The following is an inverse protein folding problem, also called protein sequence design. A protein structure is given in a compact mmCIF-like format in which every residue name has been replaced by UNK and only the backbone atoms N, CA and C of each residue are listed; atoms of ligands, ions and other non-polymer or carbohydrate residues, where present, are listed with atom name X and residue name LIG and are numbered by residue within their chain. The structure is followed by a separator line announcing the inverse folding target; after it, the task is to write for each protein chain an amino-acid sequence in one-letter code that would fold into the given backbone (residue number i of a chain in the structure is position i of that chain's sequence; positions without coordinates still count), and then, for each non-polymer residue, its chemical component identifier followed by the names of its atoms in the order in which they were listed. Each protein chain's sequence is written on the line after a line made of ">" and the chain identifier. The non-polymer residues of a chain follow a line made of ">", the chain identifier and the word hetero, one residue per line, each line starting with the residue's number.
data_IF_426573849216
#
_entry.id   IF_426573849216
#
_cell.length_a   1.000
_cell.length_b   1.000
_cell.length_c   1.000
_cell.angle_alpha   90.00
_cell.angle_beta   90.00
_cell.angle_gamma   90.00
#
_symmetry.space_group_name_H-M   'P 1'
#
loop_
_entity.id
_entity.type
_entity.pdbx_description
1 polymer ?
#
# COMPACT_ATOMS: atom_id res chain seq x y z
N UNK A 1 -58.39 13.98 -35.88
CA UNK A 1 -59.23 14.32 -36.82
C UNK A 1 -58.77 16.17 -37.10
N UNK A 2 -59.07 16.54 -37.83
CA UNK A 2 -58.62 17.75 -38.23
C UNK A 2 -57.60 18.28 -37.79
N UNK A 3 -56.77 19.41 -38.63
CA UNK A 3 -57.33 20.25 -40.17
C UNK A 3 -55.65 20.47 -40.77
N UNK A 4 -56.08 20.27 -42.04
CA UNK A 4 -55.24 20.80 -43.30
C UNK A 4 -54.01 20.98 -43.58
N UNK A 5 -53.42 20.89 -44.12
CA UNK A 5 -52.15 21.65 -44.99
C UNK A 5 -51.72 23.03 -45.06
N UNK A 6 -51.06 23.96 -44.77
CA UNK A 6 -50.81 24.82 -45.75
C UNK A 6 -49.48 24.69 -46.41
N UNK A 7 -49.36 25.25 -47.00
CA UNK A 7 -47.82 25.66 -48.10
C UNK A 7 -47.08 27.18 -48.46
N UNK A 8 -46.28 27.10 -48.17
CA UNK A 8 -45.32 28.38 -47.73
C UNK A 8 -43.90 28.57 -48.17
N UNK A 9 -43.06 29.35 -49.04
CA UNK A 9 -41.91 29.21 -49.25
C UNK A 9 -40.80 30.34 -49.06
N UNK A 10 -39.85 30.26 -48.87
CA UNK A 10 -38.82 31.47 -48.21
C UNK A 10 -39.17 32.76 -47.96
N UNK A 11 -38.24 34.04 -47.21
CA UNK A 11 -36.85 33.80 -47.67
C UNK A 11 -36.32 34.33 -46.04
N UNK A 12 -34.94 34.29 -46.08
CA UNK A 12 -33.94 35.29 -45.43
C UNK A 12 -33.82 35.34 -43.88
N UNK A 13 -33.18 34.41 -43.20
CA UNK A 13 -32.57 34.71 -42.19
C UNK A 13 -30.79 34.29 -42.45
N UNK A 14 -29.52 34.96 -41.10
CA UNK A 14 -29.54 36.07 -40.62
C UNK A 14 -28.04 36.74 -40.73
N UNK A 15 -27.61 37.44 -39.89
CA UNK A 15 -26.33 38.49 -40.02
C UNK A 15 -25.36 37.83 -38.56
N UNK A 16 -23.70 37.77 -38.96
CA UNK A 16 -22.98 38.35 -38.30
C UNK A 16 -23.31 38.49 -36.81
N UNK A 17 -22.08 37.97 -36.07
CA UNK A 17 -20.59 37.24 -36.13
C UNK A 17 -20.48 37.33 -34.75
N UNK A 18 -19.58 36.18 -34.06
CA UNK A 18 -18.57 36.30 -32.96
C UNK A 18 -17.33 35.62 -33.51
N UNK A 19 -16.30 36.46 -33.63
CA UNK A 19 -14.83 35.84 -34.12
C UNK A 19 -14.04 36.45 -33.19
N UNK A 20 -13.23 36.15 -32.13
CA UNK A 20 -12.16 36.78 -31.01
C UNK A 20 -12.00 35.63 -30.48
N UNK A 21 -10.65 34.47 -31.17
CA UNK A 21 -9.70 34.22 -30.65
C UNK A 21 -8.61 33.56 -31.32
N UNK A 22 -7.80 34.50 -31.49
CA UNK A 22 -6.71 34.65 -32.12
C UNK A 22 -5.86 33.48 -32.32
N UNK A 23 -5.72 32.44 -33.68
CA UNK A 23 -4.79 31.57 -34.75
C UNK A 23 -3.74 31.32 -34.08
N UNK A 24 -3.19 30.27 -34.40
CA UNK A 24 -2.27 29.23 -34.24
C UNK A 24 -2.76 29.22 -36.11
N UNK A 25 -1.79 28.78 -37.30
CA UNK A 25 -2.01 28.81 -38.69
C UNK A 25 -2.07 27.78 -38.76
N UNK A 26 -3.17 26.85 -39.44
CA UNK A 26 -2.57 25.89 -39.93
C UNK A 26 -3.25 26.40 -41.73
N UNK A 27 -1.90 25.89 -42.07
CA UNK A 27 -1.98 25.61 -43.49
C UNK A 27 -1.31 24.70 -43.67
N UNK A 28 -1.94 24.31 -45.57
CA UNK A 28 -0.92 22.89 -46.21
C UNK A 28 -1.83 21.15 -44.97
N UNK A 29 -2.99 21.36 -45.13
CA UNK A 29 -4.19 20.07 -45.34
C UNK A 29 -3.36 19.73 -46.47
N UNK A 30 -2.33 18.88 -47.00
CA UNK A 30 -2.16 18.25 -48.19
C UNK A 30 -2.57 16.78 -48.08
N UNK A 31 -3.90 16.68 -48.93
CA UNK A 31 -4.49 15.52 -49.38
C UNK A 31 -3.51 14.11 -49.89
N UNK A 32 -3.20 13.22 -48.82
CA UNK A 32 -2.31 12.09 -48.72
C UNK A 32 -3.51 11.32 -49.40
N UNK A 33 -3.70 11.04 -50.90
CA UNK A 33 -3.95 9.67 -51.36
C UNK A 33 -3.22 8.22 -50.89
N UNK A 34 -3.32 7.36 -50.48
CA UNK A 34 -2.73 5.99 -49.86
C UNK A 34 -2.34 4.92 -50.95
N UNK A 35 -0.94 5.61 -51.98
CA UNK A 35 0.15 4.93 -52.17
C UNK A 35 0.99 4.01 -51.42
N UNK A 36 0.48 2.69 -51.76
CA UNK A 36 1.70 1.97 -50.72
C UNK A 36 3.38 2.37 -50.33
N UNK A 37 3.68 2.83 -49.74
CA UNK A 37 4.88 3.49 -49.39
C UNK A 37 5.72 2.01 -49.13
N UNK A 38 6.71 1.76 -50.21
CA UNK A 38 7.58 0.62 -49.59
C UNK A 38 8.52 1.01 -48.27
N UNK A 39 8.82 -0.06 -47.62
CA UNK A 39 9.21 0.17 -46.13
C UNK A 39 11.09 0.62 -45.74
N UNK A 40 10.77 1.22 -46.42
CA UNK A 40 12.61 1.74 -46.31
C UNK A 40 12.67 1.78 -45.02
N UNK A 41 14.35 1.07 -44.40
CA UNK A 41 14.50 0.94 -42.87
C UNK A 41 14.97 1.87 -42.25
N UNK A 42 13.62 2.11 -41.43
CA UNK A 42 13.08 3.36 -40.33
C UNK A 42 14.35 3.40 -39.16
N UNK A 43 14.43 4.31 -39.25
CA UNK A 43 15.64 5.43 -38.35
C UNK A 43 15.27 4.42 -36.81
N UNK A 44 16.66 4.50 -35.41
CA UNK A 44 15.93 3.61 -34.12
C UNK A 44 15.56 4.90 -33.35
N UNK A 45 14.20 4.42 -33.46
CA UNK A 45 13.75 5.27 -32.42
C UNK A 45 13.80 4.73 -30.86
N UNK A 46 14.49 6.07 -30.07
CA UNK A 46 14.82 5.93 -28.54
C UNK A 46 13.98 5.02 -27.82
N UNK A 47 12.56 5.17 -28.63
CA UNK A 47 11.97 4.27 -27.43
C UNK A 47 11.16 3.22 -28.17
N UNK A 48 10.52 1.70 -27.89
CA UNK A 48 9.78 0.74 -29.01
C UNK A 48 8.75 1.45 -29.43
N UNK A 49 7.74 0.68 -29.81
CA UNK A 49 6.57 1.21 -30.07
C UNK A 49 5.63 0.36 -29.07
N UNK A 50 4.44 1.59 -28.86
CA UNK A 50 3.96 0.84 -27.75
C UNK A 50 3.49 -0.74 -27.65
N UNK A 51 3.56 -1.07 -26.06
CA UNK A 51 3.43 -2.56 -26.04
C UNK A 51 1.75 -2.72 -25.59
N UNK A 52 1.38 -3.73 -26.61
CA UNK A 52 0.26 -4.07 -26.41
C UNK A 52 0.08 -5.12 -25.13
N UNK A 53 -1.14 -5.30 -24.35
CA UNK A 53 -1.20 -5.92 -23.37
C UNK A 53 -0.81 -7.77 -23.28
N UNK A 54 -0.69 -8.40 -24.70
CA UNK A 54 -0.12 -9.53 -25.26
C UNK A 54 1.31 -9.49 -24.64
N UNK A 55 1.95 -8.19 -25.05
CA UNK A 55 3.72 -7.92 -25.24
C UNK A 55 3.48 -8.18 -23.81
N UNK A 56 2.81 -7.63 -22.61
CA UNK A 56 2.65 -6.70 -21.00
C UNK A 56 2.87 -8.50 -20.78
N UNK A 57 1.64 -9.79 -21.07
CA UNK A 57 1.34 -10.87 -20.36
C UNK A 57 2.85 -11.51 -20.79
N UNK A 58 3.55 -11.57 -22.55
CA UNK A 58 3.96 -12.01 -22.79
C UNK A 58 5.58 -12.34 -21.91
N UNK A 59 6.03 -10.77 -21.48
CA UNK A 59 7.04 -10.10 -20.63
C UNK A 59 6.96 -11.16 -19.22
N UNK A 60 5.40 -10.76 -18.52
CA UNK A 60 5.54 -11.48 -17.54
C UNK A 60 5.63 -12.68 -17.81
N UNK A 61 4.97 -13.78 -18.23
CA UNK A 61 5.70 -15.10 -18.33
C UNK A 61 6.90 -15.23 -18.95
N UNK A 62 8.18 -14.61 -19.44
CA UNK A 62 9.46 -14.14 -19.24
C UNK A 62 10.05 -13.41 -18.22
N UNK A 63 8.77 -13.21 -17.43
CA UNK A 63 10.06 -12.60 -15.91
C UNK A 63 10.79 -13.71 -15.64
N UNK A 64 10.68 -15.04 -15.04
CA UNK A 64 11.78 -16.11 -15.08
C UNK A 64 12.36 -16.11 -16.10
N UNK A 65 13.76 -15.52 -15.49
CA UNK A 65 14.98 -15.40 -16.23
C UNK A 65 15.09 -16.90 -17.39
N UNK A 66 15.28 -17.59 -18.89
CA UNK A 66 15.41 -18.13 -19.31
C UNK A 66 16.79 -19.52 -18.88
N UNK A 67 17.54 -18.78 -18.42
CA UNK A 67 18.63 -19.82 -17.66
C UNK A 67 18.24 -20.19 -16.41
N UNK A 68 17.08 -19.67 -15.74
CA UNK A 68 16.36 -20.00 -14.67
C UNK A 68 15.24 -21.55 -14.86
N UNK A 69 15.03 -21.11 -15.87
CA UNK A 69 13.82 -22.55 -15.91
C UNK A 69 14.29 -23.34 -16.56
N UNK A 70 15.68 -23.08 -17.79
CA UNK A 70 16.42 -24.62 -18.34
C UNK A 70 16.60 -25.49 -17.01
N UNK A 71 17.37 -24.30 -15.85
CA UNK A 71 17.73 -24.93 -14.75
C UNK A 71 16.88 -25.74 -13.78
N UNK A 72 15.67 -25.09 -13.78
CA UNK A 72 14.65 -25.93 -12.89
C UNK A 72 14.69 -26.99 -13.95
N UNK A 73 14.12 -27.12 -15.26
CA UNK A 73 13.08 -28.45 -15.93
C UNK A 73 14.81 -28.89 -16.06
N UNK A 74 16.18 -28.94 -15.78
CA UNK A 74 17.23 -29.55 -15.93
C UNK A 74 17.73 -30.61 -14.47
N UNK A 75 17.00 -29.49 -13.51
CA UNK A 75 17.36 -30.51 -11.62
C UNK A 75 16.27 -31.30 -12.26
N UNK A 76 14.92 -30.83 -12.13
CA UNK A 76 14.05 -32.10 -12.26
C UNK A 76 14.08 -33.21 -12.91
N UNK A 77 14.33 -33.00 -14.39
CA UNK A 77 14.94 -33.85 -14.94
C UNK A 77 16.03 -35.07 -14.96
N UNK A 78 17.04 -34.73 -14.00
CA UNK A 78 18.05 -35.49 -13.22
C UNK A 78 17.21 -36.01 -11.47
N UNK A 79 16.26 -35.66 -11.35
CA UNK A 79 15.90 -35.90 -10.28
C UNK A 79 15.08 -36.94 -10.40
N UNK A 80 13.89 -36.92 -11.36
CA UNK A 80 13.21 -37.76 -11.98
C UNK A 80 13.29 -39.06 -12.82
N UNK A 81 14.85 -39.29 -13.23
CA UNK A 81 15.98 -39.83 -13.90
C UNK A 81 16.38 -41.19 -12.83
N UNK A 82 16.93 -40.26 -11.56
CA UNK A 82 17.64 -40.91 -10.36
C UNK A 82 16.87 -41.51 -9.23
N UNK A 83 15.47 -40.87 -9.56
CA UNK A 83 14.35 -41.92 -8.58
C UNK A 83 13.54 -43.33 -9.04
N UNK A 84 14.03 -42.85 -10.49
CA UNK A 84 13.71 -43.80 -11.68
C UNK A 84 14.36 -45.49 -11.27
N UNK A 85 15.96 -44.58 -11.54
CA UNK A 85 16.84 -45.60 -11.06
C UNK A 85 17.22 -46.62 -10.06
N UNK A 86 16.84 -45.32 -8.74
CA UNK A 86 16.81 -45.84 -7.07
C UNK A 86 15.76 -46.46 -7.39
N UNK A 87 15.22 -46.20 -7.74
CA UNK A 87 13.33 -47.40 -6.56
C UNK A 87 13.70 -48.88 -7.74
N UNK A 88 14.38 -48.82 -8.89
CA UNK A 88 14.85 -50.18 -9.74
C UNK A 88 15.63 -50.87 -8.33
N UNK A 89 16.63 -50.56 -8.34
CA UNK A 89 17.37 -51.11 -6.89
C UNK A 89 17.41 -51.19 -5.27
N UNK A 90 15.99 -50.69 -5.30
CA UNK A 90 15.21 -50.99 -3.99
C UNK A 90 15.15 -52.04 -3.02
N UNK A 91 14.65 -52.92 -4.66
CA UNK A 91 14.91 -54.79 -3.66
C UNK A 91 16.03 -55.08 -3.09
N UNK A 92 17.50 -54.21 -3.02
CA UNK A 92 18.35 -54.88 -2.45
C UNK A 92 19.12 -53.88 -1.58
N UNK A 93 18.25 -52.94 -1.23
CA UNK A 93 18.71 -52.17 -0.13
C UNK A 93 18.32 -51.51 0.94
N UNK A 94 18.00 -52.51 1.87
CA UNK A 94 17.11 -52.17 3.31
C UNK A 94 17.02 -51.02 3.93
N UNK A 95 17.16 -49.74 3.06
CA UNK A 95 16.96 -47.88 3.62
C UNK A 95 15.47 -47.53 3.28
N UNK A 96 14.79 -47.57 4.40
CA UNK A 96 14.19 -46.56 4.20
C UNK A 96 12.30 -47.36 3.88
N UNK A 97 12.28 -48.36 3.16
CA UNK A 97 11.40 -49.24 2.68
C UNK A 97 10.37 -48.55 2.06
N UNK A 98 10.32 -47.49 1.26
CA UNK A 98 9.29 -47.15 0.48
C UNK A 98 9.79 -46.41 -0.85
N UNK A 99 9.22 -46.38 -2.08
CA UNK A 99 9.26 -45.77 -3.21
C UNK A 99 9.10 -44.47 -3.10
N UNK A 100 10.37 -43.86 -3.98
CA UNK A 100 10.74 -42.52 -3.59
C UNK A 100 9.95 -41.64 -5.60
N UNK A 101 8.98 -40.83 -4.45
CA UNK A 101 7.74 -40.39 -5.76
C UNK A 101 9.14 -39.57 -6.70
N UNK A 102 9.06 -39.38 -7.88
CA UNK A 102 9.46 -38.68 -9.07
C UNK A 102 9.19 -37.16 -9.11
N UNK A 103 8.14 -36.88 -8.30
CA UNK A 103 7.76 -34.93 -7.82
C UNK A 103 8.15 -35.20 -6.48
N UNK A 104 9.57 -34.41 -6.23
CA UNK A 104 9.38 -33.95 -4.80
C UNK A 104 8.65 -33.29 -4.17
N UNK A 105 7.46 -32.71 -4.79
CA UNK A 105 6.67 -32.05 -4.02
C UNK A 105 5.65 -32.69 -2.88
N UNK A 106 5.99 -34.42 -3.29
CA UNK A 106 5.31 -35.44 -2.70
C UNK A 106 5.98 -35.55 -1.77
N UNK A 107 6.93 -35.46 -1.41
CA UNK A 107 7.96 -35.61 0.13
C UNK A 107 7.68 -34.87 0.87
N UNK A 108 8.08 -35.11 1.88
CA UNK A 108 7.81 -34.43 3.43
C UNK A 108 8.96 -33.53 3.37
N UNK A 109 9.12 -32.56 4.08
CA UNK A 109 10.20 -31.69 4.27
C UNK A 109 11.71 -32.68 4.78
N UNK A 110 11.54 -33.46 5.69
CA UNK A 110 11.98 -34.57 6.46
C UNK A 110 12.72 -35.81 5.06
N UNK A 111 11.58 -35.75 4.67
CA UNK A 111 12.27 -36.64 3.34
C UNK A 111 12.66 -36.58 2.51
N UNK A 112 12.45 -35.42 2.27
CA UNK A 112 13.46 -34.36 0.92
C UNK A 112 14.78 -34.42 1.32
N UNK A 113 14.79 -33.79 2.53
CA UNK A 113 16.31 -33.60 2.79
C UNK A 113 17.08 -34.71 3.04
N UNK A 114 16.36 -35.97 3.72
CA UNK A 114 17.19 -37.18 3.16
C UNK A 114 17.47 -37.62 1.92
N UNK A 115 16.76 -37.41 1.28
CA UNK A 115 16.52 -38.02 0.10
C UNK A 115 17.88 -36.60 -0.75
N UNK A 116 17.54 -36.20 -0.85
CA UNK A 116 18.27 -34.81 -1.03
C UNK A 116 19.77 -35.13 -1.03
N UNK A 117 20.39 -35.87 0.48
CA UNK A 117 21.82 -35.91 1.09
C UNK A 117 21.88 -37.25 -0.28
N UNK A 118 21.07 -38.33 -0.25
CA UNK A 118 21.58 -39.30 -1.41
C UNK A 118 21.91 -38.60 -2.85
N UNK A 119 20.46 -38.04 -3.00
CA UNK A 119 20.31 -37.15 -4.79
C UNK A 119 22.11 -37.13 -4.79
N UNK A 120 22.69 -36.18 -3.59
CA UNK A 120 23.65 -34.76 -4.21
C UNK A 120 24.71 -36.41 -4.49
N UNK A 121 24.94 -37.15 -3.21
CA UNK A 121 26.30 -37.84 -3.48
C UNK A 121 26.10 -39.20 -4.81
N UNK A 122 24.95 -39.47 -5.24
CA UNK A 122 24.98 -40.56 -6.44
C UNK A 122 24.72 -40.25 -7.48
N UNK A 123 24.07 -38.61 -8.24
CA UNK A 123 23.80 -38.02 -9.37
C UNK A 123 25.21 -38.36 -9.88
N UNK A 124 25.13 -38.54 -11.11
CA UNK A 124 26.38 -38.80 -11.82
C UNK A 124 25.45 -38.08 -13.91
N UNK A 125 26.85 -37.59 -14.23
CA UNK A 125 26.59 -37.56 -15.87
C UNK A 125 26.30 -38.47 -16.87
N UNK A 126 25.61 -38.40 -17.72
CA UNK A 126 25.07 -39.15 -18.72
C UNK A 126 26.96 -40.34 -19.34
N UNK A 127 27.71 -39.59 -18.94
CA UNK A 127 28.93 -39.90 -19.22
C UNK A 127 29.74 -40.92 -17.66
N UNK A 128 28.95 -41.18 -16.90
CA UNK A 128 29.21 -41.75 -15.65
C UNK A 128 29.54 -40.67 -14.52
N UNK A 129 30.70 -39.76 -15.10
CA UNK A 129 31.31 -39.11 -14.47
C UNK A 129 30.52 -37.99 -13.45
N UNK A 130 31.27 -37.77 -11.98
CA UNK A 130 30.62 -37.25 -11.16
C UNK A 130 30.59 -35.47 -11.37
N UNK A 131 29.12 -34.82 -10.99
CA UNK A 131 29.09 -33.72 -11.35
C UNK A 131 30.27 -32.59 -10.48
N UNK A 132 30.56 -31.54 -11.00
CA UNK A 132 31.36 -30.78 -10.32
C UNK A 132 30.99 -30.12 -9.36
N UNK A 133 31.13 -29.09 -8.31
CA UNK A 133 30.57 -28.94 -7.31
C UNK A 133 29.57 -27.83 -7.83
N UNK A 134 29.35 -26.55 -8.17
CA UNK A 134 28.78 -25.64 -9.38
C UNK A 134 27.59 -26.08 -10.07
N UNK A 135 27.52 -27.85 -10.47
CA UNK A 135 26.70 -28.68 -11.26
C UNK A 135 25.46 -29.04 -9.95
N UNK A 136 26.24 -29.62 -8.35
CA UNK A 136 25.24 -30.27 -7.31
C UNK A 136 24.78 -28.97 -7.06
N UNK A 137 25.22 -27.64 -6.98
CA UNK A 137 24.54 -26.74 -6.03
C UNK A 137 23.25 -26.14 -7.06
N UNK A 138 23.40 -25.86 -8.51
CA UNK A 138 22.46 -25.75 -9.23
C UNK A 138 21.11 -26.85 -9.47
N UNK A 139 21.81 -28.22 -9.38
CA UNK A 139 20.83 -29.10 -9.03
C UNK A 139 19.74 -28.76 -8.03
N UNK A 140 20.63 -28.69 -6.77
CA UNK A 140 19.71 -28.74 -5.79
C UNK A 140 18.82 -27.43 -5.66
N UNK A 141 19.48 -26.42 -6.13
CA UNK A 141 18.70 -25.21 -5.99
C UNK A 141 17.76 -25.32 -6.97
N UNK A 142 17.68 -25.83 -7.96
CA UNK A 142 16.49 -26.39 -8.84
C UNK A 142 15.49 -26.85 -8.56
N UNK A 143 15.61 -28.01 -7.76
CA UNK A 143 14.96 -28.46 -7.09
C UNK A 143 13.78 -27.73 -6.06
N UNK A 144 14.73 -27.26 -4.88
CA UNK A 144 14.44 -26.11 -3.77
C UNK A 144 13.53 -25.05 -4.56
N UNK A 145 13.86 -24.57 -5.35
CA UNK A 145 12.87 -23.42 -6.07
C UNK A 145 11.46 -23.63 -6.48
N UNK A 146 11.52 -25.05 -6.82
CA UNK A 146 10.23 -25.64 -7.92
C UNK A 146 9.41 -26.20 -5.51
N UNK A 147 10.19 -26.87 -4.73
CA UNK A 147 9.04 -26.99 -4.00
C UNK A 147 8.58 -25.31 -3.14
N UNK A 148 9.24 -24.96 -2.83
CA UNK A 148 9.54 -23.12 -2.30
C UNK A 148 7.86 -22.79 -3.36
N UNK A 149 8.36 -22.83 -4.86
CA UNK A 149 7.00 -22.32 -5.35
C UNK A 149 5.44 -22.52 -5.36
N UNK A 150 5.94 -24.17 -5.38
CA UNK A 150 4.35 -25.36 -4.91
C UNK A 150 3.85 -24.39 -3.36
N UNK A 151 5.03 -25.14 -2.25
CA UNK A 151 4.93 -24.47 -0.90
C UNK A 151 3.89 -22.94 -0.92
N UNK A 152 4.27 -21.90 -1.57
CA UNK A 152 4.06 -20.84 -1.32
C UNK A 152 2.70 -20.43 -2.01
N UNK A 153 2.04 -21.43 -3.30
CA UNK A 153 1.20 -21.57 -3.77
C UNK A 153 -0.28 -22.03 -3.01
N UNK A 154 0.18 -23.45 -2.74
CA UNK A 154 -0.54 -23.88 -1.25
C UNK A 154 -0.67 -22.75 -0.07
N UNK A 155 0.21 -22.14 0.71
CA UNK A 155 -0.13 -21.47 1.30
C UNK A 155 -1.06 -20.29 1.08
N UNK A 156 -0.79 -19.64 -0.17
CA UNK A 156 -1.59 -18.72 -0.36
C UNK A 156 -2.80 -19.00 -0.35
N UNK A 157 -3.17 -20.50 -1.26
CA UNK A 157 -4.56 -20.81 -1.45
C UNK A 157 -4.98 -21.33 0.48
N UNK A 158 -4.24 -21.38 0.86
CA UNK A 158 -4.82 -21.37 2.38
C UNK A 158 -4.77 -20.23 3.41
N UNK A 159 -4.98 -19.00 2.24
CA UNK A 159 -4.58 -17.54 2.98
C UNK A 159 -3.61 -17.44 3.59
N UNK A 160 -2.96 -17.82 3.73
CA UNK A 160 -1.12 -17.72 4.14
C UNK A 160 -0.35 -16.76 3.37
N UNK A 161 -0.44 -15.21 3.15
CA UNK A 161 0.33 -14.65 2.53
C UNK A 161 1.21 -14.39 3.70
N UNK A 162 2.35 -13.62 2.28
CA UNK A 162 3.48 -13.36 3.53
C UNK A 162 3.92 -12.15 3.45
N UNK A 163 4.06 -11.90 4.90
CA UNK A 163 3.49 -10.53 5.48
C UNK A 163 4.68 -9.76 5.69
N UNK A 164 5.03 -8.79 4.55
CA UNK A 164 6.54 -7.55 4.50
C UNK A 164 6.11 -7.18 5.36
N UNK A 165 7.46 -7.35 6.52
CA UNK A 165 8.05 -6.41 7.78
C UNK A 165 7.90 -4.96 7.46
N UNK A 166 7.14 -4.23 7.87
CA UNK A 166 6.79 -2.68 7.97
C UNK A 166 6.62 -1.85 9.02
N UNK A 167 6.51 -0.68 9.07
CA UNK A 167 6.51 0.01 10.33
C UNK A 167 5.74 0.32 10.74
N UNK A 168 4.67 0.37 11.85
CA UNK A 168 3.37 1.13 12.09
C UNK A 168 3.54 2.45 12.75
N UNK A 169 2.12 3.31 11.96
CA UNK A 169 1.95 4.49 12.39
C UNK A 169 2.13 4.39 14.01
N UNK A 170 2.85 5.84 14.09
CA UNK A 170 2.18 6.60 15.43
C UNK A 170 0.97 6.88 15.91
N UNK A 171 0.30 6.43 16.40
CA UNK A 171 -1.36 6.51 16.83
C UNK A 171 -1.18 8.15 17.62
N UNK A 172 -2.52 8.75 17.47
CA UNK A 172 -2.69 9.89 18.22
C UNK A 172 -2.26 9.70 20.10
N UNK A 173 -3.14 8.68 20.35
CA UNK A 173 -2.66 8.17 21.84
C UNK A 173 -0.97 8.06 22.08
N UNK A 174 -0.17 7.37 21.06
CA UNK A 174 1.17 7.42 21.12
C UNK A 174 1.82 9.07 21.18
N UNK A 175 1.10 9.81 20.28
CA UNK A 175 1.50 11.14 20.08
C UNK A 175 1.22 12.12 21.55
N UNK A 176 -0.32 11.94 21.99
CA UNK A 176 -0.66 12.46 23.05
C UNK A 176 0.36 11.46 24.25
N UNK A 177 0.87 10.52 24.62
CA UNK A 177 1.58 10.20 26.00
C UNK A 177 3.13 10.65 25.31
N UNK A 178 3.55 10.97 23.94
CA UNK A 178 4.42 11.26 23.77
C UNK A 178 5.02 13.24 24.06
N UNK A 179 3.92 13.85 23.89
CA UNK A 179 3.74 15.09 24.29
C UNK A 179 3.81 15.15 25.63
N UNK A 180 2.89 14.51 26.62
CA UNK A 180 2.78 14.66 28.06
C UNK A 180 4.38 14.23 28.73
N UNK A 181 5.18 13.38 28.01
CA UNK A 181 6.26 12.68 28.56
C UNK A 181 7.78 13.95 27.78
N UNK A 182 7.41 14.50 26.95
CA UNK A 182 8.46 15.42 26.32
C UNK A 182 9.21 14.98 25.17
N UNK A 183 9.31 14.01 24.22
CA UNK A 183 9.96 13.06 23.35
C UNK A 183 10.22 12.74 22.23
N UNK A 184 11.17 13.35 21.46
CA UNK A 184 11.11 13.31 19.54
C UNK A 184 12.41 13.06 19.55
N UNK A 185 13.09 12.87 17.90
CA UNK A 185 12.80 12.28 16.66
C UNK A 185 13.92 11.22 16.26
N UNK A 186 13.73 11.27 14.74
CA UNK A 186 14.99 10.56 14.03
C UNK A 186 15.09 10.99 12.52
N UNK A 187 14.16 11.48 11.55
CA UNK A 187 14.62 12.10 10.23
C UNK A 187 15.58 13.21 9.84
N UNK A 188 16.87 12.56 10.74
CA UNK A 188 17.98 13.82 11.95
C UNK A 188 19.64 13.69 11.21
N UNK A 189 19.96 12.42 10.64
CA UNK A 189 21.24 11.95 10.67
C UNK A 189 22.05 13.12 9.87
N UNK A 190 21.93 13.75 9.17
CA UNK A 190 22.35 14.85 8.46
C UNK A 190 21.88 16.37 8.57
N UNK A 191 20.96 16.23 8.97
CA UNK A 191 20.20 17.46 9.40
C UNK A 191 20.60 18.50 10.10
N UNK A 192 20.47 20.13 9.70
CA UNK A 192 21.67 20.91 9.56
C UNK A 192 20.35 21.97 10.39
N UNK A 193 21.00 22.80 11.52
CA UNK A 193 19.94 24.14 11.82
C UNK A 193 19.89 25.57 10.41
N UNK A 194 20.60 25.72 9.96
CA UNK A 194 21.16 26.46 9.02
C UNK A 194 19.69 25.99 7.45
N UNK A 195 19.39 25.03 7.81
CA UNK A 195 18.32 24.62 6.66
C UNK A 195 16.88 25.23 7.28
N UNK A 196 16.88 25.52 8.50
CA UNK A 196 15.34 26.13 9.35
C UNK A 196 15.97 27.93 8.84
N UNK A 197 14.69 28.53 8.46
CA UNK A 197 14.92 29.62 8.69
C UNK A 197 13.08 30.09 9.53
N UNK A 198 13.17 31.09 10.30
CA UNK A 198 11.66 31.66 10.66
C UNK A 198 11.59 33.30 9.88
N UNK A 199 10.38 33.49 9.60
CA UNK A 199 9.90 34.54 9.40
C UNK A 199 8.28 34.91 9.58
N UNK A 200 7.68 36.31 9.67
CA UNK A 200 6.35 36.56 9.52
C UNK A 200 6.05 36.75 8.51
N UNK A 201 4.51 36.41 8.39
CA UNK A 201 3.74 36.80 7.00
C UNK A 201 2.74 38.28 7.27
N UNK A 202 2.50 38.39 6.14
CA UNK A 202 1.85 39.90 6.34
C UNK A 202 0.60 40.45 7.58
N UNK A 203 -0.02 39.41 7.90
CA UNK A 203 -0.11 39.27 8.99
C UNK A 203 -0.30 39.60 10.38
N UNK A 204 0.82 38.82 10.61
CA UNK A 204 2.07 38.90 11.68
C UNK A 204 2.29 37.29 12.37
N UNK A 205 1.89 36.70 11.44
CA UNK A 205 1.84 35.14 11.82
C UNK A 205 3.77 34.36 11.69
N UNK A 206 3.94 33.82 12.53
CA UNK A 206 5.37 33.10 12.23
C UNK A 206 5.13 32.27 11.22
N UNK A 207 6.37 32.15 10.57
CA UNK A 207 6.08 31.13 9.39
C UNK A 207 7.53 30.11 9.52
N UNK A 208 7.53 29.07 9.64
CA UNK A 208 8.64 28.08 9.64
C UNK A 208 9.07 27.78 8.15
N UNK A 209 10.16 27.91 7.73
CA UNK A 209 10.64 27.27 6.51
C UNK A 209 11.59 26.27 6.44
N UNK A 210 11.54 25.15 5.83
CA UNK A 210 12.43 24.10 6.14
C UNK A 210 13.08 24.10 4.18
N UNK A 211 14.19 23.81 4.18
CA UNK A 211 14.48 23.57 3.20
C UNK A 211 15.46 22.62 3.04
N UNK A 212 15.22 21.68 1.77
CA UNK A 212 16.48 19.99 2.06
C UNK A 212 17.32 20.36 1.28
N UNK A 213 18.30 19.64 1.90
CA UNK A 213 19.95 19.48 1.45
C UNK A 213 19.84 18.61 0.41
N UNK A 214 20.67 17.67 -0.25
CA UNK A 214 21.11 16.12 -0.93
C UNK A 214 20.67 15.04 0.25
N UNK A 215 19.65 14.63 -0.43
CA UNK A 215 19.24 13.00 0.28
C UNK A 215 19.10 11.91 -0.78
N UNK A 216 18.90 10.92 0.19
CA UNK A 216 18.38 9.99 -1.01
C UNK A 216 17.76 9.92 -1.91
N UNK A 217 16.58 10.84 -2.10
CA UNK A 217 15.66 10.87 -3.16
C UNK A 217 16.19 12.02 -4.27
N UNK A 218 17.28 12.68 -3.92
CA UNK A 218 17.46 14.08 -4.50
C UNK A 218 19.41 13.89 -4.41
N UNK A 219 20.20 13.36 -4.95
CA UNK A 219 21.40 13.29 -5.03
C UNK A 219 22.20 14.66 -5.65
N UNK A 220 21.46 15.55 -6.29
CA UNK A 220 21.79 16.56 -7.08
C UNK A 220 22.79 16.31 -8.50
N UNK A 221 23.81 17.00 -9.05
CA UNK A 221 24.19 17.08 -9.99
C UNK A 221 23.67 16.87 -11.23
N UNK A 222 24.06 16.97 -12.27
CA UNK A 222 23.75 17.54 -13.02
C UNK A 222 22.26 16.58 -13.77
N UNK A 223 22.46 15.39 -13.99
CA UNK A 223 21.22 14.88 -13.84
C UNK A 223 19.39 15.09 -13.23
N UNK A 224 20.17 15.70 -12.06
CA UNK A 224 19.03 16.36 -11.23
C UNK A 224 18.88 17.86 -11.40
N UNK A 225 19.07 18.56 -13.12
CA UNK A 225 18.93 20.10 -12.94
C UNK A 225 17.74 20.42 -13.41
N UNK A 226 16.69 19.53 -13.49
CA UNK A 226 15.27 20.25 -13.37
C UNK A 226 14.93 19.64 -12.14
N UNK A 227 15.39 19.28 -11.03
CA UNK A 227 14.52 18.67 -9.86
C UNK A 227 14.71 19.76 -8.48
N UNK A 228 13.36 19.99 -8.35
CA UNK A 228 13.60 21.69 -7.29
C UNK A 228 14.05 20.79 -5.91
N UNK A 229 14.35 21.40 -4.60
CA UNK A 229 15.08 21.25 -3.73
C UNK A 229 13.46 21.47 -3.19
N UNK A 230 13.47 19.89 -2.28
CA UNK A 230 12.25 20.28 -1.56
C UNK A 230 12.00 21.58 -0.31
N UNK A 231 10.79 22.32 -0.50
CA UNK A 231 10.49 23.64 0.41
C UNK A 231 9.97 23.04 1.65
N UNK A 232 9.35 23.29 2.16
CA UNK A 232 8.32 23.33 3.40
C UNK A 232 8.17 24.70 3.81
N UNK A 233 6.72 24.80 3.89
CA UNK A 233 6.64 26.25 5.02
C UNK A 233 5.58 25.62 5.75
N UNK A 234 5.21 25.82 6.98
CA UNK A 234 4.65 25.60 8.48
C UNK A 234 4.44 26.89 8.69
N UNK A 235 2.77 27.25 8.56
CA UNK A 235 2.31 28.19 9.74
C UNK A 235 2.35 28.06 11.46
N UNK A 236 2.44 29.48 11.77
CA UNK A 236 2.54 28.83 13.33
C UNK A 236 0.55 29.05 13.33
N UNK A 237 0.10 28.59 15.00
CA UNK A 237 -1.20 28.68 15.26
C UNK A 237 -0.84 29.10 16.48
N UNK A 238 -1.26 30.09 16.97
CA UNK A 238 -1.16 30.33 18.07
C UNK A 238 -1.94 30.11 19.56
N UNK A 239 -3.34 29.35 18.74
CA UNK A 239 -3.90 28.36 19.78
C UNK A 239 -3.74 27.26 20.27
N UNK A 240 -2.77 26.60 19.52
CA UNK A 240 -2.31 25.30 19.88
C UNK A 240 -0.60 25.21 20.50
N UNK A 241 -1.06 24.85 21.99
CA UNK A 241 0.27 25.11 22.50
C UNK A 241 1.40 23.88 21.97
N UNK A 242 1.17 23.08 21.43
CA UNK A 242 1.67 21.81 20.93
C UNK A 242 2.64 22.35 19.30
N UNK A 243 2.40 23.92 19.07
CA UNK A 243 2.72 24.27 17.60
C UNK A 243 4.37 24.20 17.24
N UNK A 244 4.33 23.23 16.57
CA UNK A 244 5.74 23.09 15.81
C UNK A 244 6.26 24.22 15.43
N UNK A 245 5.41 25.21 14.98
CA UNK A 245 6.41 26.46 14.99
C UNK A 245 7.46 26.97 16.22
N UNK A 246 6.65 27.15 17.16
CA UNK A 246 6.95 27.68 19.03
C UNK A 246 7.82 26.62 18.95
N UNK A 247 7.77 25.57 19.31
CA UNK A 247 8.57 24.02 19.63
C UNK A 247 10.11 24.39 18.51
N UNK A 248 10.47 24.70 17.17
CA UNK A 248 11.39 24.84 16.47
C UNK A 248 12.08 26.27 16.81
N UNK A 249 11.36 27.06 16.83
CA UNK A 249 11.40 28.56 17.41
C UNK A 249 12.56 28.41 18.74
N UNK A 250 12.00 28.23 20.01
CA UNK A 250 12.24 27.60 21.08
C UNK A 250 13.72 26.91 21.13
N UNK A 251 13.58 25.46 20.07
CA UNK A 251 15.46 24.83 20.33
C UNK A 251 16.19 25.45 18.97
N UNK A 252 15.91 26.17 18.03
CA UNK A 252 16.66 26.99 17.43
C UNK A 252 17.21 28.00 17.88
N UNK A 253 16.67 28.67 19.12
CA UNK A 253 17.72 29.88 19.72
C UNK A 253 18.54 29.17 20.46
N UNK A 254 18.57 27.97 20.69
CA UNK A 254 18.88 27.58 21.97
C UNK A 254 20.02 26.84 21.39
N UNK A 255 20.30 26.70 20.49
CA UNK A 255 21.70 25.82 19.56
C UNK A 255 22.48 26.97 18.51
N UNK A 256 23.47 26.61 17.83
CA UNK A 256 24.56 26.97 16.84
C UNK A 256 23.08 27.33 15.89
N UNK A 257 23.47 28.27 15.02
CA UNK A 257 22.48 28.39 13.34
C UNK A 257 22.93 27.95 12.25
N UNK A 258 24.28 27.30 12.56
CA UNK A 258 24.97 26.43 11.34
C UNK A 258 25.34 25.26 11.99
N UNK A 259 25.47 24.01 11.10
CA UNK A 259 25.64 22.68 11.38
C UNK A 259 24.64 21.62 12.18
N UNK A 260 24.95 20.53 12.38
CA UNK A 260 23.75 19.35 12.87
C UNK A 260 23.25 20.31 13.98
N UNK A 261 21.98 20.00 13.37
CA UNK A 261 20.51 20.36 14.07
C UNK A 261 20.79 19.72 15.13
N UNK A 262 20.56 17.80 15.56
CA UNK A 262 20.58 17.41 16.87
C UNK A 262 21.44 17.53 17.69
N UNK A 263 21.91 18.34 18.94
CA UNK A 263 22.81 18.81 19.81
C UNK A 263 22.43 17.86 21.05
N UNK A 264 23.30 17.55 21.77
CA UNK A 264 23.63 16.51 22.82
C UNK A 264 22.54 17.42 24.17
N UNK A 265 21.65 17.12 24.81
CA UNK A 265 21.07 18.05 25.72
C UNK A 265 22.13 17.91 27.06
N UNK A 266 22.14 18.62 28.01
CA UNK A 266 23.05 18.82 28.98
C UNK A 266 21.79 18.91 30.19
N UNK A 267 22.64 18.50 31.15
CA UNK A 267 21.66 18.36 32.60
C UNK A 267 21.37 19.94 33.35
N UNK A 268 20.29 20.04 33.18
CA UNK A 268 19.64 20.91 34.59
C UNK A 268 20.85 21.34 35.44
N UNK A 269 21.04 22.71 35.66
CA UNK A 269 21.35 23.50 36.77
C UNK A 269 20.17 23.57 37.89
N UNK A 270 20.62 22.89 39.22
CA UNK A 270 19.42 22.55 39.83
C UNK A 270 18.80 24.03 40.33
N UNK A 271 19.21 25.07 40.07
CA UNK A 271 18.62 26.57 40.42
C UNK A 271 17.93 27.17 39.45
N UNK A 272 17.76 27.24 38.07
CA UNK A 272 17.51 27.53 37.30
C UNK A 272 16.63 26.92 36.39
N UNK A 273 16.40 25.45 35.96
CA UNK A 273 15.44 25.03 35.18
C UNK A 273 15.55 24.95 33.62
N UNK A 274 16.74 25.84 33.52
CA UNK A 274 17.32 26.27 32.16
C UNK A 274 17.42 25.14 31.12
N UNK A 275 16.39 24.21 29.89
CA UNK A 275 16.96 23.65 28.88
C UNK A 275 18.06 24.19 28.02
N UNK A 276 19.21 23.39 28.13
CA UNK A 276 20.35 23.90 27.39
C UNK A 276 21.27 22.56 26.73
N UNK A 277 21.60 22.85 25.41
CA UNK A 277 22.50 21.77 24.61
C UNK A 277 23.20 22.29 24.35
N UNK A 278 24.48 21.45 24.27
CA UNK A 278 25.83 21.10 24.15
C UNK A 278 25.99 21.30 22.39
N UNK A 279 27.24 22.07 22.18
CA UNK A 279 28.17 21.99 21.00
C UNK A 279 28.23 20.67 20.27
N UNK A 280 28.12 19.76 20.98
CA UNK A 280 28.45 18.46 20.12
C UNK A 280 27.05 17.80 20.26
N UNK A 281 27.31 17.54 18.48
CA UNK A 281 26.40 16.91 18.59
C UNK A 281 25.46 15.34 18.66
N UNK A 282 24.26 15.19 18.66
CA UNK A 282 24.01 13.40 18.89
C UNK A 282 24.93 12.43 17.77
N UNK A 283 25.04 11.32 18.69
CA UNK A 283 26.36 9.91 17.59
C UNK A 283 24.89 9.94 16.69
N UNK A 284 25.01 9.09 16.10
CA UNK A 284 24.15 8.73 15.01
C UNK A 284 23.81 7.24 15.30
N UNK A 285 24.23 6.31 16.09
CA UNK A 285 23.66 5.48 16.82
C UNK A 285 22.40 5.60 18.18
N UNK A 286 22.99 7.03 18.79
CA UNK A 286 21.53 7.16 19.73
C UNK A 286 20.87 8.26 18.77
N UNK A 287 20.83 8.40 17.68
CA UNK A 287 19.83 9.02 17.21
C UNK A 287 19.06 7.71 16.95
N UNK A 288 19.34 6.43 16.34
CA UNK A 288 19.22 5.38 15.64
C UNK A 288 18.10 4.31 16.26
N UNK A 289 18.72 4.68 17.79
CA UNK A 289 17.88 3.82 18.66
C UNK A 289 16.41 4.84 19.33
N UNK A 290 16.59 5.98 18.56
CA UNK A 290 15.97 7.13 19.56
C UNK A 290 14.35 6.97 19.64
N UNK A 291 13.61 6.68 18.66
CA UNK A 291 11.95 6.46 18.27
C UNK A 291 12.18 5.45 19.86
N UNK A 292 12.45 4.49 19.38
CA UNK A 292 12.27 3.14 20.58
C UNK A 292 12.29 3.84 22.22
N UNK A 293 13.62 4.60 22.44
CA UNK A 293 13.65 5.35 23.58
C UNK A 293 12.04 6.47 23.99
N UNK A 294 12.39 6.95 22.96
CA UNK A 294 10.75 7.40 23.29
C UNK A 294 9.70 7.08 23.70
N UNK A 295 9.07 6.17 22.88
CA UNK A 295 7.64 5.06 23.34
C UNK A 295 8.37 4.46 24.73
N UNK A 296 9.51 4.59 25.02
CA UNK A 296 9.76 3.44 26.28
C UNK A 296 9.57 4.57 27.66
N UNK A 297 10.27 6.00 27.41
CA UNK A 297 10.18 6.95 27.93
C UNK A 297 8.65 7.06 28.41
N UNK A 298 7.69 7.22 27.44
CA UNK A 298 6.15 7.56 27.47
C UNK A 298 5.84 6.67 28.04
N UNK A 299 6.22 5.25 28.53
CA UNK A 299 5.40 3.99 29.02
C UNK A 299 4.77 3.27 27.77
N UNK A 300 4.77 4.01 26.72
CA UNK A 300 4.19 2.85 25.66
C UNK A 300 4.41 1.43 24.86
N UNK A 301 3.42 0.97 25.33
CA UNK A 301 4.39 -0.60 24.81
C UNK A 301 4.41 -0.64 23.24
N UNK A 302 5.80 -1.31 22.99
CA UNK A 302 6.53 -1.60 21.15
C UNK A 302 6.18 -3.02 21.33
N UNK A 303 5.21 -4.05 22.84
CA UNK A 303 5.65 -5.24 21.73
C UNK A 303 4.81 -5.96 20.76
N UNK A 304 3.40 -5.38 20.38
CA UNK A 304 2.89 -5.79 18.96
C UNK A 304 2.94 -4.94 17.82
N UNK A 305 3.91 -4.23 17.97
CA UNK A 305 3.88 -2.57 17.02
C UNK A 305 5.31 -3.01 16.69
N UNK A 306 5.22 -2.69 15.23
CA UNK A 306 6.44 -2.68 14.73
C UNK A 306 7.37 -1.17 15.03
N UNK A 307 7.32 -0.41 15.79
CA UNK A 307 8.13 0.55 16.10
C UNK A 307 9.40 0.60 16.00
N UNK A 308 9.30 1.77 15.01
CA UNK A 308 10.91 2.12 14.13
C UNK A 308 10.72 3.81 13.73
N UNK A 309 12.06 4.26 13.65
CA UNK A 309 12.12 5.45 13.52
C UNK A 309 11.71 6.15 12.18
N UNK A 310 11.25 4.88 11.66
CA UNK A 310 10.20 5.39 9.98
C UNK A 310 8.90 5.66 10.52
N UNK A 311 8.36 5.35 11.19
CA UNK A 311 7.03 4.70 11.58
C UNK A 311 6.32 6.60 11.38
N UNK A 312 7.25 7.71 12.02
CA UNK A 312 6.60 8.65 11.71
C UNK A 312 6.51 9.37 10.49
N UNK A 313 7.62 9.34 9.87
CA UNK A 313 6.69 8.94 8.10
C UNK A 313 5.66 8.38 7.42
N UNK A 314 5.61 7.03 8.39
CA UNK A 314 4.41 6.55 7.97
C UNK A 314 2.93 7.09 8.64
N UNK A 315 2.81 7.54 9.40
CA UNK A 315 1.66 8.90 10.29
C UNK A 315 1.61 9.71 9.26
N UNK A 316 2.78 10.55 8.78
CA UNK A 316 2.88 11.65 8.51
C UNK A 316 2.23 11.41 6.83
N UNK A 317 2.27 10.25 6.39
CA UNK A 317 1.50 9.73 5.06
C UNK A 317 0.23 9.33 5.36
N UNK A 318 0.14 8.67 6.14
CA UNK A 318 -1.59 8.11 6.45
C UNK A 318 -2.59 9.12 7.17
N UNK A 319 -1.85 10.34 7.93
CA UNK A 319 -3.03 11.66 8.62
C UNK A 319 -2.86 12.23 7.24
N UNK A 320 -1.80 12.57 6.25
CA UNK A 320 -2.48 13.31 4.99
C UNK A 320 -3.57 12.61 3.90
N UNK A 321 -3.55 11.45 3.75
CA UNK A 321 -4.25 10.79 3.32
C UNK A 321 -5.66 9.97 4.18
N UNK A 322 -5.85 10.19 4.90
CA UNK A 322 -6.90 10.30 5.83
C UNK A 322 -7.88 11.12 5.75
N UNK A 323 -6.92 12.46 6.11
CA UNK A 323 -7.56 14.06 6.03
C UNK A 323 -8.25 14.36 4.52
N UNK A 324 -8.19 13.57 3.59
CA UNK A 324 -8.34 13.84 2.21
C UNK A 324 -7.52 14.14 1.25
N UNK A 325 -6.17 14.68 1.58
CA UNK A 325 -5.24 15.54 1.07
C UNK A 325 -4.92 14.13 -0.03
N UNK A 326 -4.91 14.75 -1.35
CA UNK A 326 -4.64 14.34 -3.13
C UNK A 326 -3.00 13.60 -2.87
N UNK A 327 -2.93 12.55 -3.51
CA UNK A 327 -1.54 12.03 -3.46
C UNK A 327 -0.60 12.86 -3.83
N UNK A 328 -0.69 14.04 -4.82
CA UNK A 328 0.09 15.31 -5.33
C UNK A 328 0.64 15.89 -3.69
N UNK A 329 0.09 16.43 -3.19
CA UNK A 329 0.04 17.08 -1.92
C UNK A 329 0.81 16.10 -0.92
N UNK A 330 0.53 14.41 -0.57
CA UNK A 330 1.25 13.53 0.27
C UNK A 330 2.38 13.69 -0.10
N UNK A 331 2.78 13.21 -1.41
CA UNK A 331 4.11 12.93 -2.26
C UNK A 331 4.74 13.92 -1.96
N UNK A 332 4.45 15.07 -2.21
CA UNK A 332 5.16 16.35 -1.66
C UNK A 332 5.55 16.91 -0.17
N UNK A 333 4.70 16.84 0.46
CA UNK A 333 4.33 17.04 1.91
C UNK A 333 5.95 15.94 2.43
N UNK A 334 5.51 14.38 2.13
CA UNK A 334 6.85 13.49 3.09
C UNK A 334 7.75 13.33 1.95
N UNK A 335 7.92 13.87 0.76
CA UNK A 335 9.23 13.74 -0.06
C UNK A 335 9.20 12.77 -0.94
N UNK A 336 8.33 11.86 -1.12
CA UNK A 336 7.86 10.73 -2.15
C UNK A 336 7.86 11.28 -3.38
N UNK A 337 8.66 10.70 -4.86
CA UNK A 337 8.35 10.64 -6.09
C UNK A 337 7.69 9.91 -6.97
N UNK A 338 7.08 8.52 -6.29
CA UNK A 338 7.04 7.39 -6.86
C UNK A 338 5.60 7.02 -6.11
N UNK A 339 5.23 5.76 -6.63
CA UNK A 339 3.79 5.04 -6.07
C UNK A 339 4.61 4.52 -4.61
N UNK A 340 5.64 4.36 -4.51
CA UNK A 340 6.46 4.35 -3.06
C UNK A 340 6.12 4.55 -1.82
N UNK A 341 5.07 6.04 -1.88
CA UNK A 341 3.63 6.73 -1.11
C UNK A 341 2.74 5.71 -0.97
N UNK A 342 2.41 4.70 -1.35
CA UNK A 342 1.05 4.15 -1.70
C UNK A 342 0.96 3.04 -0.70
N UNK A 343 2.35 2.09 -0.49
CA UNK A 343 2.89 1.46 0.67
C UNK A 343 2.29 1.83 2.49
N UNK A 344 2.36 3.51 2.34
CA UNK A 344 1.95 4.35 3.76
C UNK A 344 0.43 4.39 3.69
N UNK A 345 -0.30 3.85 2.49
CA UNK A 345 -1.80 4.38 2.67
C UNK A 345 -2.68 3.30 3.18
N UNK A 346 -2.89 3.43 4.67
CA UNK A 346 -3.14 2.69 5.82
C UNK A 346 -4.62 3.56 6.40
N UNK A 347 -5.93 3.24 5.25
CA UNK A 347 -7.29 3.71 5.34
C UNK A 347 -7.88 3.39 6.54
N UNK A 348 -8.20 4.34 7.39
CA UNK A 348 -8.94 3.98 8.48
C UNK A 348 -10.47 3.24 8.42
N UNK A 349 -10.32 2.56 9.62
CA UNK A 349 -11.63 1.63 9.60
C UNK A 349 -12.99 2.07 9.11
N UNK A 350 -13.32 2.89 9.34
CA UNK A 350 -14.56 3.71 8.98
C UNK A 350 -14.28 4.49 7.37
N UNK A 351 -13.33 4.73 6.85
CA UNK A 351 -13.14 5.00 5.25
C UNK A 351 -13.48 3.35 4.99
N UNK A 352 -12.84 1.93 5.43
CA UNK A 352 -13.08 0.74 4.86
C UNK A 352 -14.69 0.63 4.85
N UNK A 353 -15.39 0.93 6.28
CA UNK A 353 -16.79 0.81 6.50
C UNK A 353 -17.66 1.92 6.06
N UNK A 354 -17.29 3.12 4.85
CA UNK A 354 -17.71 3.20 3.62
C UNK A 354 -17.94 2.73 2.59
N UNK A 355 -16.70 2.22 1.84
CA UNK A 355 -16.51 1.06 1.00
C UNK A 355 -17.25 0.09 0.94
N UNK A 356 -17.22 -0.22 2.26
CA UNK A 356 -18.44 -1.25 2.60
C UNK A 356 -19.88 -1.53 2.40
N UNK A 357 -20.33 -0.01 2.96
CA UNK A 357 -21.45 0.71 3.04
C UNK A 357 -21.88 1.04 1.46
N UNK A 358 -21.06 1.43 0.19
CA UNK A 358 -21.30 1.89 -1.23
C UNK A 358 -20.76 0.67 -1.89
N UNK A 359 -20.59 -0.46 -1.30
CA UNK A 359 -20.20 -2.08 -1.68
C UNK A 359 -21.74 -2.61 -1.52
N UNK A 360 -22.53 -2.14 -0.84
CA UNK A 360 -23.72 -2.98 -0.55
C UNK A 360 -24.81 -3.32 -2.00
N UNK A 361 -25.33 -4.26 -1.55
CA UNK A 361 -26.34 -4.05 -2.83
C UNK A 361 -27.83 -2.85 -3.13
N UNK A 362 -28.43 -3.24 -3.70
CA UNK A 362 -29.45 -1.89 -3.42
C UNK A 362 -30.48 -2.77 -2.76
N UNK A 363 -31.27 -2.02 -1.47
CA UNK A 363 -31.89 -2.60 -1.31
C UNK A 363 -33.24 -3.42 -1.63
N UNK A 364 -33.42 -4.34 -1.64
CA UNK A 364 -34.31 -4.77 -2.28
C UNK A 364 -35.70 -4.58 -2.09
N UNK A 365 -36.16 -3.47 -3.04
CA UNK A 365 -37.35 -3.04 -3.95
C UNK A 365 -38.58 -4.01 -3.13
N UNK A 366 -39.55 -3.89 -2.40
CA UNK A 366 -40.75 -4.42 -2.01
C UNK A 366 -41.67 -3.90 -3.40
N UNK A 367 -41.71 -4.75 -4.37
CA UNK A 367 -42.81 -4.60 -5.03
C UNK A 367 -44.54 -4.54 -4.65
N UNK A 368 -44.58 -3.38 -4.16
CA UNK A 368 -46.05 -3.04 -3.54
C UNK A 368 -46.22 -1.72 -4.08
N UNK A 369 -47.87 -1.66 -5.20
CA UNK A 369 -48.29 -0.94 -4.94
C UNK A 369 -47.93 0.67 -5.01
N UNK A 370 -48.29 1.72 -6.17
CA UNK A 370 -48.32 3.16 -6.22
C UNK A 370 -49.32 3.59 -5.12
N UNK A 371 -48.97 4.49 -4.19
CA UNK A 371 -49.81 5.53 -3.73
C UNK A 371 -49.00 6.70 -3.65
N UNK A 372 -48.98 7.84 -4.17
CA UNK A 372 -48.29 9.46 -3.76
C UNK A 372 -49.03 10.17 -2.72
N UNK A 373 -48.43 10.74 -2.02
CA UNK A 373 -48.79 12.14 -1.81
C UNK A 373 -47.86 13.10 -0.65
N UNK A 374 -47.25 13.37 -1.53
CA UNK A 374 -46.82 14.82 -0.87
C UNK A 374 -46.00 15.46 0.65
N UNK A 375 -45.00 15.60 0.76
CA UNK A 375 -44.22 16.68 1.89
C UNK A 375 -44.98 16.84 3.22
N UNK A 376 -44.79 17.08 4.09
CA UNK A 376 -43.54 17.64 4.38
C UNK A 376 -43.44 17.50 5.68
N UNK A 377 -41.75 18.09 6.33
CA UNK A 377 -40.89 18.46 7.43
C UNK A 377 -41.20 18.26 8.50
N UNK A 378 -40.10 18.35 9.46
CA UNK A 378 -39.54 18.43 10.94
C UNK A 378 -39.46 17.02 11.60
N UNK A 379 -38.18 16.42 11.82
CA UNK A 379 -37.29 16.25 13.38
C UNK A 379 -38.17 15.25 14.26
N UNK A 380 -37.16 14.34 14.38
CA UNK A 380 -36.50 13.87 16.03
C UNK A 380 -37.64 12.52 16.77
N UNK A 381 -36.49 12.15 17.74
CA UNK A 381 -36.70 11.58 18.65
C UNK A 381 -37.41 9.90 18.40
N UNK A 382 -36.85 9.05 19.47
CA UNK A 382 -37.19 7.21 19.83
C UNK A 382 -38.44 7.51 20.24
N UNK A 383 -39.09 6.31 20.20
CA UNK A 383 -40.86 6.22 21.15
C UNK A 383 -40.57 4.36 21.42
N UNK A 384 -40.39 3.83 22.13
CA UNK A 384 -40.40 2.58 22.51
C UNK A 384 -41.40 2.64 22.63
N UNK A 385 -42.96 1.14 22.58
CA UNK A 385 -44.20 1.33 22.89
C UNK A 385 -44.07 0.42 23.60
N UNK A 386 -44.86 0.53 24.39
CA UNK A 386 -45.35 -0.69 25.76
C UNK A 386 -46.78 -1.48 25.41
N UNK A 387 -46.90 -2.39 25.94
CA UNK A 387 -48.35 -3.38 25.60
C UNK A 387 -49.60 -2.76 26.25
N UNK A 388 -50.32 -3.55 25.04
CA UNK A 388 -51.82 -3.04 25.38
C UNK A 388 -52.70 -4.70 24.72
N UNK A 389 -52.52 -5.28 25.83
CA UNK A 389 -53.65 -6.51 25.63
C UNK A 389 -54.75 -6.01 25.59
N UNK A 390 -55.73 -6.83 24.10
CA UNK A 390 -56.94 -6.70 24.37
C UNK A 390 -57.04 -8.19 23.68
N UNK A 391 -58.56 -9.10 23.57
CA UNK A 391 -58.17 -10.35 23.42
C UNK A 391 -58.56 -10.72 21.83
N UNK A 392 -58.05 -11.97 21.74
CA UNK A 392 -58.60 -12.97 20.22
C UNK A 392 -57.26 -12.58 19.59
N UNK A 393 -55.45 -12.63 19.86
CA UNK A 393 -55.01 -12.57 19.02
C UNK A 393 -54.74 -13.97 18.61
N UNK A 394 -55.12 -13.96 17.02
CA UNK A 394 -54.66 -15.10 16.27
C UNK A 394 -53.40 -14.61 15.49
N UNK A 395 -52.14 -15.03 15.82
CA UNK A 395 -50.88 -14.52 14.80
C UNK A 395 -50.89 -15.41 13.76
N UNK A 396 -51.59 -14.77 12.74
CA UNK A 396 -51.06 -15.67 11.18
C UNK A 396 -49.67 -15.15 11.02
N UNK A 397 -48.69 -16.03 10.45
CA UNK A 397 -47.46 -15.92 10.33
C UNK A 397 -47.48 -16.92 8.91
N UNK A 398 -47.16 -15.74 7.86
CA UNK A 398 -46.61 -15.94 6.55
C UNK A 398 -45.70 -16.95 5.79
N UNK A 399 -45.51 -17.93 5.94
CA UNK A 399 -44.32 -18.70 5.35
C UNK A 399 -43.88 -19.11 4.20
N UNK A 400 -42.84 -18.62 3.45
CA UNK A 400 -42.01 -18.90 2.21
C UNK A 400 -42.63 -20.85 1.93
N UNK A 401 -42.80 -21.27 0.89
CA UNK A 401 -43.44 -22.73 0.63
C UNK A 401 -41.62 -23.56 0.60
N UNK A 402 -40.67 -22.82 1.33
CA UNK A 402 -39.07 -23.91 1.37
C UNK A 402 -38.71 -23.56 2.97
N UNK A 403 -39.97 -23.38 3.89
CA UNK A 403 -39.51 -23.20 5.29
C UNK A 403 -40.39 -24.18 5.69
N UNK A 404 -40.17 -25.67 5.83
CA UNK A 404 -40.67 -27.12 6.64
C UNK A 404 -40.45 -26.58 8.06
N UNK A 405 -40.35 -25.71 8.51
CA UNK A 405 -40.55 -25.74 10.24
C UNK A 405 -40.02 -24.48 10.89
N UNK A 406 -40.77 -23.52 11.73
CA UNK A 406 -41.03 -22.61 12.02
C UNK A 406 -40.73 -23.11 13.61
N UNK A 407 -40.11 -22.19 14.57
CA UNK A 407 -39.92 -21.79 15.62
C UNK A 407 -40.25 -20.65 16.42
N UNK A 408 -41.39 -20.89 17.27
CA UNK A 408 -41.80 -19.55 17.84
C UNK A 408 -40.97 -19.26 19.19
N UNK A 409 -41.08 -18.30 20.12
CA UNK A 409 -40.85 -18.14 21.36
C UNK A 409 -41.89 -17.05 22.03
N UNK A 410 -42.42 -17.60 22.86
CA UNK A 410 -43.60 -16.81 23.82
C UNK A 410 -43.39 -17.07 25.36
N UNK A 411 -43.19 -16.10 25.91
CA UNK A 411 -43.54 -16.28 27.85
C UNK A 411 -42.57 -17.16 28.33
N UNK A 412 -41.14 -17.21 27.37
CA UNK A 412 -39.97 -18.09 28.06
C UNK A 412 -40.09 -19.55 27.11
N UNK A 413 -41.50 -20.00 26.47
CA UNK A 413 -41.62 -21.28 25.83
C UNK A 413 -41.37 -21.50 24.43
N UNK A 414 -40.41 -22.45 23.96
CA UNK A 414 -40.33 -22.64 22.74
C UNK A 414 -41.65 -23.20 22.17
N UNK A 415 -42.03 -23.12 20.79
CA UNK A 415 -42.81 -24.05 20.15
C UNK A 415 -42.24 -24.43 18.90
N UNK A 416 -42.46 -25.30 18.54
CA UNK A 416 -42.09 -25.34 17.12
C UNK A 416 -43.28 -26.18 15.81
N UNK A 417 -43.70 -25.68 15.41
CA UNK A 417 -44.06 -26.36 13.81
C UNK A 417 -43.32 -26.89 13.07
N UNK A 418 -43.80 -27.99 12.44
CA UNK A 418 -43.50 -28.73 11.29
C UNK A 418 -44.65 -28.27 9.75
N UNK A 419 -44.56 -28.02 8.65
CA UNK A 419 -45.29 -27.23 8.00
C UNK A 419 -45.08 -28.34 6.37
#
# INVERSE_FOLDING_TARGET
>A
MNQLVGIGTFELKEEVSENDLMLLPTQDLVKYENEPVVCEAAAPRRFSVPLSDSDLQERILKAIPKKTRNNNKWALGVWVAWTLERNLYQETITDGGNAIPSDPNLLSNELLNYWMAHFIQECRRVDTSPYPPNSLVQLASGIQRKCLDSRMKELTNNGIGTNVKRADPILTTDEEAMWDSGVFNYEHKQLDASQFRISVDTIGNKLLHYTGRLCKNVQGGLNNRNVDVKRITQKSDPTNPRCLVTIYEKYLSLIPREGRFYRKPLPHKANDGSIRFSVQPIGINTLSSKMKELFKAAGISTTDRNITNHSGKVTCCTTLFNAGFSDSTVKSRSGHRSTAVDTYKRPLETLQDNVSKALQPPVPTSKNVKQENDLSIAKSNQHSFEDKENDNSTMTINVPNCINKVVIFKNGKRYCLEI
#
